data_IF_726049534804
#
_entry.id   IF_726049534804
#
_cell.length_a   1.000
_cell.length_b   1.000
_cell.length_c   1.000
_cell.angle_alpha   90.00
_cell.angle_beta   90.00
_cell.angle_gamma   90.00
#
_symmetry.space_group_name_H-M   'P 1'
#
loop_
_entity.id
_entity.type
_entity.pdbx_description
1 polymer ?
#
# COMPACT_ATOMS: atom_id res chain seq x y z
N UNK A 1 -29.61 37.26 -23.86
CA UNK A 1 -28.56 37.59 -23.44
C UNK A 1 -28.48 37.80 -21.94
N UNK A 2 -29.36 38.26 -21.09
CA UNK A 2 -29.39 38.33 -19.81
C UNK A 2 -29.43 37.12 -18.90
N UNK A 3 -29.75 35.50 -19.54
CA UNK A 3 -29.39 34.23 -19.18
C UNK A 3 -27.79 34.31 -19.41
N UNK A 4 -27.55 34.79 -20.40
CA UNK A 4 -26.14 34.23 -20.50
C UNK A 4 -24.87 35.01 -19.66
N UNK A 5 -25.81 36.01 -18.92
CA UNK A 5 -24.51 37.10 -17.50
C UNK A 5 -24.67 36.55 -16.17
N UNK A 6 -26.04 35.99 -15.85
CA UNK A 6 -26.42 35.06 -14.88
C UNK A 6 -25.82 33.44 -14.46
N UNK A 7 -25.09 33.07 -15.56
CA UNK A 7 -24.31 32.01 -15.66
C UNK A 7 -22.64 32.38 -15.25
N UNK A 8 -22.30 33.23 -15.85
CA UNK A 8 -20.96 33.67 -15.67
C UNK A 8 -20.62 34.23 -14.05
N UNK A 9 -21.80 34.81 -12.80
CA UNK A 9 -21.51 35.00 -11.66
C UNK A 9 -21.07 34.62 -10.53
N UNK A 10 -21.80 33.02 -10.90
CA UNK A 10 -21.93 32.22 -10.01
C UNK A 10 -20.22 31.42 -9.38
N UNK A 11 -19.02 32.08 -9.76
CA UNK A 11 -17.95 31.14 -9.40
C UNK A 11 -17.31 32.04 -8.41
N UNK A 12 -17.17 32.06 -7.44
CA UNK A 12 -16.34 32.66 -6.79
C UNK A 12 -16.39 32.52 -5.17
N UNK A 13 -17.62 31.85 -4.60
CA UNK A 13 -17.45 31.31 -3.11
C UNK A 13 -16.53 29.60 -4.18
N UNK A 14 -15.26 30.02 -3.49
CA UNK A 14 -14.78 28.78 -3.91
C UNK A 14 -14.60 28.16 -2.44
N UNK A 15 -15.34 26.96 -2.78
CA UNK A 15 -15.83 26.33 -1.18
C UNK A 15 -14.26 25.81 -0.96
N UNK A 16 -14.39 25.52 0.47
CA UNK A 16 -12.74 25.09 0.91
C UNK A 16 -12.64 23.76 0.19
N UNK A 17 -11.65 23.39 -0.04
CA UNK A 17 -11.20 21.89 -0.59
C UNK A 17 -11.75 21.03 -0.33
N UNK A 18 -12.54 20.26 -0.12
CA UNK A 18 -12.93 18.97 0.00
C UNK A 18 -11.40 18.28 0.10
N UNK A 19 -11.05 17.64 1.34
CA UNK A 19 -10.23 16.87 1.41
C UNK A 19 -10.78 15.43 1.32
N UNK A 20 -10.63 14.58 0.70
CA UNK A 20 -10.27 12.90 0.55
C UNK A 20 -10.21 12.93 2.09
N UNK A 21 -12.09 12.42 2.24
CA UNK A 21 -12.02 12.08 3.73
C UNK A 21 -11.36 10.77 4.38
N UNK A 22 -11.50 9.81 3.39
CA UNK A 22 -11.30 8.58 3.66
C UNK A 22 -10.44 7.84 2.79
N UNK A 23 -9.10 8.47 2.57
CA UNK A 23 -8.17 8.02 2.02
C UNK A 23 -7.95 6.23 2.11
N UNK A 24 -7.79 5.80 0.84
CA UNK A 24 -7.69 4.41 0.49
C UNK A 24 -6.21 4.52 1.61
N UNK A 25 -5.97 3.69 2.47
CA UNK A 25 -4.66 3.56 2.66
C UNK A 25 -3.52 2.64 2.37
N UNK A 26 -2.54 2.97 2.42
CA UNK A 26 -1.08 2.43 1.65
C UNK A 26 -1.11 0.94 2.35
N UNK A 27 -0.92 0.20 1.26
CA UNK A 27 -0.31 -1.37 1.42
C UNK A 27 1.20 -1.22 2.02
N UNK A 28 0.92 -2.54 2.27
CA UNK A 28 2.23 -2.69 3.27
C UNK A 28 3.19 -3.78 2.00
N UNK A 29 4.61 -3.52 2.05
CA UNK A 29 4.80 -4.31 1.07
C UNK A 29 5.41 -6.06 1.62
N UNK A 30 4.49 -7.18 0.30
CA UNK A 30 4.74 -8.17 1.07
C UNK A 30 5.88 -8.53 1.17
N UNK A 31 7.06 -7.92 0.59
CA UNK A 31 8.45 -8.44 1.14
C UNK A 31 9.23 -8.28 2.62
N UNK A 32 8.99 -6.79 2.98
CA UNK A 32 9.54 -6.21 4.26
C UNK A 32 8.19 -7.06 5.68
N UNK A 33 6.87 -7.13 5.16
CA UNK A 33 6.23 -7.95 6.29
C UNK A 33 6.69 -9.31 6.48
N UNK A 34 7.35 -9.60 5.04
CA UNK A 34 7.35 -11.49 5.79
C UNK A 34 8.91 -11.64 6.07
N UNK A 35 9.32 -10.02 5.90
CA UNK A 35 10.82 -9.99 6.09
C UNK A 35 10.80 -9.89 7.48
N UNK A 36 10.16 -9.00 8.34
CA UNK A 36 9.88 -8.75 9.82
C UNK A 36 9.15 -10.42 10.32
N UNK A 37 8.66 -10.50 9.40
CA UNK A 37 7.85 -11.72 10.06
C UNK A 37 9.02 -13.16 10.51
N UNK A 38 9.91 -12.98 9.46
CA UNK A 38 10.99 -13.92 9.86
C UNK A 38 11.63 -14.06 10.93
N UNK A 39 12.15 -12.98 11.36
CA UNK A 39 12.83 -12.02 12.08
C UNK A 39 12.23 -12.38 13.56
N UNK A 40 10.80 -12.18 13.36
CA UNK A 40 10.31 -12.68 15.07
C UNK A 40 10.01 -13.89 15.09
N UNK A 41 9.67 -14.87 14.10
CA UNK A 41 10.31 -16.22 14.13
C UNK A 41 11.36 -16.84 14.71
N UNK A 42 12.36 -16.10 14.26
CA UNK A 42 14.24 -16.09 14.43
C UNK A 42 14.29 -15.46 16.06
N UNK A 43 13.53 -14.50 16.71
CA UNK A 43 13.99 -14.34 17.62
C UNK A 43 13.15 -15.08 18.79
N UNK A 44 11.80 -15.95 18.33
CA UNK A 44 10.87 -16.57 19.43
C UNK A 44 11.94 -17.67 19.42
N UNK A 45 12.52 -18.51 18.03
CA UNK A 45 13.53 -19.68 18.36
C UNK A 45 15.12 -19.45 19.31
N UNK A 46 15.34 -17.68 19.15
CA UNK A 46 16.42 -17.88 19.82
C UNK A 46 16.33 -17.63 21.27
N UNK A 47 14.84 -17.06 21.79
CA UNK A 47 14.53 -17.51 23.31
C UNK A 47 14.18 -18.88 23.63
N UNK A 48 13.52 -20.01 23.35
CA UNK A 48 13.26 -21.25 23.13
C UNK A 48 15.28 -22.21 23.37
N UNK A 49 16.16 -21.76 22.50
CA UNK A 49 17.27 -22.23 22.67
C UNK A 49 17.65 -21.93 23.55
N UNK A 50 17.56 -20.29 24.35
CA UNK A 50 18.81 -19.94 25.52
C UNK A 50 17.72 -20.55 26.49
N UNK A 51 16.43 -20.61 26.71
CA UNK A 51 16.07 -21.48 27.42
C UNK A 51 16.15 -22.55 27.89
N UNK A 52 16.08 -23.71 26.85
CA UNK A 52 16.50 -24.96 26.79
C UNK A 52 18.67 -25.31 27.16
N UNK A 53 19.14 -24.18 27.39
CA UNK A 53 20.74 -23.90 27.30
C UNK A 53 20.38 -23.75 28.68
N UNK A 54 19.73 -23.02 29.47
CA UNK A 54 19.97 -22.52 31.04
C UNK A 54 19.46 -23.81 31.48
N UNK A 55 18.16 -24.16 30.82
CA UNK A 55 17.50 -25.24 31.93
C UNK A 55 18.64 -26.76 31.55
N UNK A 56 18.97 -27.00 30.64
CA UNK A 56 20.28 -28.03 31.02
C UNK A 56 21.56 -27.58 31.17
N UNK A 57 22.08 -26.58 31.73
CA UNK A 57 23.19 -26.57 32.52
C UNK A 57 22.57 -26.43 34.16
N UNK A 58 21.28 -26.12 34.43
CA UNK A 58 20.88 -25.94 35.72
C UNK A 58 20.93 -27.07 36.22
N UNK A 59 20.10 -28.79 35.64
CA UNK A 59 20.28 -29.97 35.60
C UNK A 59 21.55 -30.07 35.72
N UNK A 60 22.59 -29.77 34.98
CA UNK A 60 24.16 -30.34 35.33
C UNK A 60 24.61 -30.04 36.33
N UNK A 61 24.15 -28.48 37.06
CA UNK A 61 24.70 -28.07 38.25
C UNK A 61 25.84 -26.99 37.79
N UNK A 62 25.85 -26.81 36.30
CA UNK A 62 27.12 -25.76 35.42
C UNK A 62 27.23 -24.60 36.40
N UNK A 63 27.91 -23.89 36.93
CA UNK A 63 28.41 -22.98 37.63
C UNK A 63 28.87 -21.33 36.78
N UNK A 64 29.18 -21.88 35.86
CA UNK A 64 30.19 -20.52 34.86
C UNK A 64 28.92 -19.98 34.13
N UNK A 65 28.70 -18.51 33.90
CA UNK A 65 27.88 -17.68 33.10
C UNK A 65 28.63 -18.15 31.81
N UNK A 66 27.93 -18.78 30.40
CA UNK A 66 28.91 -18.58 28.92
C UNK A 66 28.77 -17.74 28.64
N UNK A 67 29.84 -16.91 28.42
CA UNK A 67 30.47 -15.92 27.95
C UNK A 67 29.99 -15.97 26.58
N UNK A 68 29.85 -15.18 25.88
CA UNK A 68 29.65 -14.78 24.53
C UNK A 68 28.81 -16.21 23.33
N UNK A 69 27.48 -17.00 24.58
CA UNK A 69 26.70 -17.82 22.95
C UNK A 69 25.51 -16.99 22.96
N UNK A 70 24.72 -15.83 22.97
CA UNK A 70 23.58 -16.23 21.89
C UNK A 70 23.79 -16.61 20.67
N UNK A 71 23.06 -17.26 20.28
CA UNK A 71 23.18 -17.93 18.32
C UNK A 71 23.33 -16.38 17.60
N UNK A 72 22.98 -15.36 17.96
CA UNK A 72 22.68 -14.42 17.20
C UNK A 72 24.12 -13.25 17.64
N UNK A 73 25.24 -13.79 17.93
CA UNK A 73 26.64 -12.99 18.67
C UNK A 73 27.08 -12.13 17.55
N UNK A 74 26.59 -12.11 16.17
CA UNK A 74 27.14 -11.39 15.22
C UNK A 74 25.90 -10.02 14.41
N UNK A 75 25.00 -10.39 14.80
CA UNK A 75 23.86 -9.04 13.96
C UNK A 75 23.83 -7.83 14.54
N UNK A 76 24.00 -6.97 13.91
CA UNK A 76 24.79 -5.57 14.16
C UNK A 76 23.74 -5.46 15.44
N UNK A 77 24.05 -4.18 15.76
CA UNK A 77 22.98 -4.00 17.14
C UNK A 77 21.31 -3.06 16.15
N UNK A 78 20.68 -3.80 16.29
CA UNK A 78 19.18 -3.52 15.93
C UNK A 78 19.07 -2.23 17.18
N UNK A 79 18.92 -1.44 17.40
CA UNK A 79 18.54 -0.57 18.32
C UNK A 79 16.90 -1.06 18.98
N UNK A 80 17.16 -1.97 19.36
CA UNK A 80 15.99 -3.20 20.36
C UNK A 80 15.61 -3.39 21.46
N UNK A 81 15.85 -2.33 22.78
CA UNK A 81 16.70 -3.06 23.85
C UNK A 81 15.75 -3.38 24.90
N UNK A 82 15.38 -4.62 24.82
CA UNK A 82 15.02 -5.67 25.93
C UNK A 82 16.30 -5.92 26.53
N UNK A 83 16.47 -5.12 27.89
CA UNK A 83 17.25 -6.29 28.47
C UNK A 83 16.84 -7.35 29.30
N UNK A 84 17.38 -8.93 29.12
CA UNK A 84 16.12 -9.70 29.89
C UNK A 84 16.70 -9.64 31.54
N UNK A 85 15.15 -10.04 31.90
CA UNK A 85 15.07 -10.13 33.44
C UNK A 85 15.69 -11.23 34.18
N UNK A 86 16.39 -10.82 34.95
CA UNK A 86 17.75 -11.05 35.82
C UNK A 86 16.89 -12.25 37.12
N UNK A 87 15.76 -12.33 36.91
CA UNK A 87 15.04 -12.95 38.00
C UNK A 87 14.85 -14.82 37.52
N UNK A 88 14.55 -15.66 38.35
CA UNK A 88 14.11 -17.26 38.36
C UNK A 88 12.94 -16.89 37.43
N UNK A 89 12.64 -17.67 36.37
CA UNK A 89 11.77 -17.74 35.33
C UNK A 89 10.82 -18.22 36.43
N UNK A 90 9.41 -17.56 36.21
CA UNK A 90 8.08 -17.61 37.01
C UNK A 90 7.39 -18.34 36.27
N UNK A 91 6.23 -19.43 36.60
CA UNK A 91 5.18 -19.77 36.04
C UNK A 91 4.60 -19.76 34.86
N UNK A 92 4.33 -18.06 34.30
CA UNK A 92 4.22 -17.18 33.78
C UNK A 92 5.29 -17.27 32.54
N UNK A 93 6.41 -16.85 33.11
CA UNK A 93 7.62 -17.38 31.75
C UNK A 93 7.59 -18.80 31.14
N UNK A 94 7.03 -19.89 31.80
CA UNK A 94 7.15 -21.31 31.38
C UNK A 94 5.57 -21.47 30.65
N UNK A 95 4.93 -20.60 30.68
CA UNK A 95 3.56 -20.26 30.10
C UNK A 95 3.79 -20.03 28.62
N UNK A 96 5.20 -18.49 28.59
CA UNK A 96 5.34 -17.75 27.44
C UNK A 96 5.80 -19.06 26.58
N UNK A 97 6.93 -19.88 27.19
CA UNK A 97 7.92 -20.68 25.89
C UNK A 97 6.70 -21.60 25.66
N UNK A 98 6.04 -22.07 26.17
CA UNK A 98 4.69 -23.25 26.16
C UNK A 98 4.10 -22.50 24.86
N UNK A 99 3.77 -21.34 24.48
CA UNK A 99 3.26 -20.48 23.83
C UNK A 99 4.21 -19.94 22.62
N UNK A 100 5.21 -20.09 22.80
CA UNK A 100 6.57 -19.88 21.86
C UNK A 100 6.47 -21.30 21.10
N UNK A 101 6.92 -22.28 21.60
CA UNK A 101 7.00 -23.89 21.28
C UNK A 101 5.89 -23.91 20.49
N UNK A 102 4.60 -23.81 21.10
CA UNK A 102 3.37 -23.90 20.04
C UNK A 102 3.73 -23.13 18.60
N UNK A 103 3.88 -22.01 19.04
CA UNK A 103 3.87 -21.29 17.71
C UNK A 103 4.98 -21.54 16.79
N UNK A 104 5.88 -22.41 16.84
CA UNK A 104 6.74 -22.63 16.26
C UNK A 104 6.99 -24.25 15.97
N UNK A 105 6.30 -24.89 16.62
CA UNK A 105 5.65 -26.16 16.20
C UNK A 105 4.48 -26.19 15.70
N UNK A 106 3.35 -25.32 14.95
CA UNK A 106 2.78 -24.98 14.16
C UNK A 106 3.49 -24.35 12.98
N UNK A 107 4.41 -25.05 12.53
CA UNK A 107 5.33 -24.94 11.08
C UNK A 107 5.16 -23.69 9.92
N UNK A 108 4.03 -23.61 10.02
CA UNK A 108 3.19 -22.60 9.36
C UNK A 108 2.42 -21.63 10.25
N UNK A 109 2.99 -20.19 10.27
CA UNK A 109 1.83 -19.36 10.76
C UNK A 109 0.10 -19.55 10.36
N UNK A 110 -0.56 -19.80 11.37
CA UNK A 110 -1.89 -19.44 10.63
C UNK A 110 -2.46 -18.30 9.63
N UNK A 111 -1.55 -17.17 9.57
CA UNK A 111 -1.57 -16.03 8.82
C UNK A 111 -1.17 -16.34 7.40
N UNK A 112 -0.33 -17.04 7.25
CA UNK A 112 0.38 -17.66 5.97
C UNK A 112 -0.62 -18.53 5.05
N UNK A 113 -1.71 -19.17 6.36
CA UNK A 113 -2.13 -20.49 5.81
C UNK A 113 -3.76 -19.58 5.42
N UNK A 114 -3.77 -18.66 5.45
CA UNK A 114 -5.04 -17.83 5.12
C UNK A 114 -4.95 -18.39 3.59
N UNK A 115 -6.34 -17.93 3.14
CA UNK A 115 -6.42 -17.98 1.77
C UNK A 115 -6.37 -16.50 0.51
N UNK A 116 -5.66 -16.62 0.55
CA UNK A 116 -5.14 -14.81 -0.30
C UNK A 116 -6.10 -14.90 -1.61
N UNK A 117 -5.90 -14.17 -2.40
CA UNK A 117 -6.42 -13.21 -3.75
C UNK A 117 -5.50 -12.30 -3.98
N UNK A 118 -5.42 -13.17 -5.26
CA UNK A 118 -4.15 -11.86 -5.60
C UNK A 118 -4.97 -11.19 -7.11
N UNK A 119 -5.02 -10.45 -6.89
CA UNK A 119 -5.32 -9.24 -7.95
C UNK A 119 -3.92 -8.51 -8.79
N UNK A 120 -4.23 -8.82 -10.15
CA UNK A 120 -3.38 -7.55 -10.64
C UNK A 120 -2.85 -6.43 -10.08
N UNK A 121 -2.16 -6.04 -9.78
CA UNK A 121 -1.70 -4.40 -9.44
C UNK A 121 -1.42 -3.76 -10.97
N UNK A 122 -2.55 -2.58 -10.97
CA UNK A 122 -2.57 -1.90 -11.96
C UNK A 122 -1.59 -0.77 -11.78
N UNK A 123 -0.41 0.00 -12.57
CA UNK A 123 0.08 1.23 -12.89
C UNK A 123 -0.88 2.88 -12.99
N UNK A 124 -1.35 3.40 -12.47
CA UNK A 124 -1.85 4.52 -12.86
C UNK A 124 -2.34 5.31 -11.78
N UNK A 125 -3.09 6.39 -11.33
CA UNK A 125 -3.44 6.93 -10.19
C UNK A 125 -4.65 6.09 -9.59
N UNK A 126 -4.34 6.54 -8.04
CA UNK A 126 -5.92 6.35 -7.13
C UNK A 126 -6.93 7.21 -7.49
N UNK A 127 -8.24 7.01 -7.52
CA UNK A 127 -9.24 7.20 -7.61
C UNK A 127 -10.58 6.94 -7.02
N UNK A 128 -10.95 7.61 -6.32
CA UNK A 128 -12.25 7.06 -5.46
C UNK A 128 -13.57 7.95 -6.14
N UNK A 129 -14.51 7.19 -6.01
CA UNK A 129 -16.21 7.98 -6.45
C UNK A 129 -16.73 7.65 -5.64
N UNK A 130 -17.93 8.83 -4.90
CA UNK A 130 -18.72 8.65 -3.46
C UNK A 130 -20.44 8.44 -4.11
N UNK A 131 -21.14 7.99 -3.61
CA UNK A 131 -22.30 7.86 -4.15
C UNK A 131 -23.15 8.92 -4.51
N UNK A 132 -22.87 10.19 -4.21
CA UNK A 132 -23.13 12.03 -4.73
C UNK A 132 -22.54 12.28 -5.94
N UNK A 133 -21.74 11.32 -6.66
CA UNK A 133 -20.86 11.55 -7.82
C UNK A 133 -20.16 12.31 -7.58
N UNK A 134 -19.16 12.46 -6.22
CA UNK A 134 -18.08 13.38 -5.69
C UNK A 134 -16.91 12.31 -5.99
N UNK A 135 -15.75 13.13 -7.20
CA UNK A 135 -14.68 12.08 -7.61
C UNK A 135 -13.82 12.84 -6.78
N UNK A 136 -12.87 11.97 -6.33
CA UNK A 136 -12.06 12.31 -5.22
C UNK A 136 -10.96 11.66 -5.60
N UNK A 137 -9.25 12.71 -6.44
CA UNK A 137 -7.89 12.34 -5.83
C UNK A 137 -7.03 11.42 -4.97
N UNK A 138 -5.90 11.50 -4.80
CA UNK A 138 -5.32 10.62 -3.74
C UNK A 138 -5.38 11.64 -2.25
N UNK A 139 -5.63 12.78 -2.10
CA UNK A 139 -5.98 13.96 -1.52
C UNK A 139 -7.04 14.69 -1.48
N UNK A 140 -7.34 14.61 -2.95
CA UNK A 140 -8.35 16.01 -2.41
C UNK A 140 -9.64 15.49 -3.63
N UNK A 141 -10.82 16.26 -3.58
CA UNK A 141 -12.17 16.03 -4.85
C UNK A 141 -11.44 16.97 -5.87
N UNK A 142 -11.81 16.12 -6.72
CA UNK A 142 -11.54 16.91 -8.38
C UNK A 142 -13.02 17.53 -8.77
N UNK A 143 -12.67 18.80 -9.25
CA UNK A 143 -13.43 19.12 -9.97
C UNK A 143 -13.59 19.41 -11.34
N UNK A 144 -12.77 19.18 -11.83
CA UNK A 144 -12.82 19.37 -13.21
C UNK A 144 -12.94 17.88 -14.33
N UNK A 145 -13.38 17.83 -15.58
CA UNK A 145 -13.42 17.06 -16.24
C UNK A 145 -12.43 15.98 -16.59
N UNK A 146 -11.20 16.17 -16.51
CA UNK A 146 -9.95 15.28 -16.75
C UNK A 146 -8.88 15.23 -15.23
N UNK A 147 -8.57 14.35 -14.92
CA UNK A 147 -7.69 14.05 -14.38
C UNK A 147 -6.47 13.16 -14.31
N UNK A 148 -5.44 13.69 -14.82
CA UNK A 148 -3.84 12.98 -14.63
C UNK A 148 -4.09 13.00 -16.30
N UNK A 149 -4.89 13.94 -17.03
CA UNK A 149 -4.69 13.76 -18.74
C UNK A 149 -6.12 12.70 -19.41
N UNK A 150 -6.75 12.33 -18.20
CA UNK A 150 -7.67 11.74 -18.73
C UNK A 150 -9.20 12.09 -18.38
N UNK A 151 -9.41 11.97 -19.52
CA UNK A 151 -11.30 12.28 -19.32
C UNK A 151 -11.75 11.16 -18.55
N UNK A 152 -12.58 11.85 -17.69
CA UNK A 152 -13.75 11.35 -16.85
C UNK A 152 -14.80 10.95 -17.04
N UNK A 153 -15.15 11.74 -18.32
CA UNK A 153 -16.83 11.68 -18.38
C UNK A 153 -16.87 9.57 -19.48
N UNK A 154 -17.89 8.64 -18.63
CA UNK A 154 -17.83 7.79 -19.23
C UNK A 154 -16.95 6.55 -18.79
N UNK A 155 -15.91 7.44 -18.27
CA UNK A 155 -14.29 6.11 -17.84
C UNK A 155 -14.92 5.62 -15.98
N UNK A 156 -15.27 6.73 -15.70
CA UNK A 156 -15.36 6.58 -14.24
C UNK A 156 -16.89 6.28 -13.68
N UNK A 157 -17.14 5.15 -12.63
CA UNK A 157 -18.45 4.94 -12.36
C UNK A 157 -19.56 6.55 -11.89
N UNK A 158 -20.77 6.38 -12.66
CA UNK A 158 -21.64 7.48 -12.34
C UNK A 158 -22.58 7.57 -10.97
N UNK A 159 -22.82 8.05 -10.37
CA UNK A 159 -23.32 8.29 -8.90
C UNK A 159 -24.29 7.45 -8.91
N UNK A 160 -24.95 7.07 -9.75
CA UNK A 160 -26.00 5.63 -10.14
C UNK A 160 -25.81 4.19 -9.70
N UNK A 161 -25.12 4.12 -10.15
CA UNK A 161 -23.93 3.12 -10.35
C UNK A 161 -23.67 2.74 -8.92
N UNK A 162 -22.47 3.42 -8.41
CA UNK A 162 -22.30 3.84 -7.03
C UNK A 162 -23.44 3.26 -5.86
N UNK A 163 -24.88 4.29 -6.25
CA UNK A 163 -26.03 4.10 -5.28
C UNK A 163 -26.31 2.67 -5.65
N UNK A 164 -26.26 2.25 -6.78
CA UNK A 164 -26.40 0.87 -6.91
C UNK A 164 -26.01 -0.27 -6.17
N UNK A 165 -24.24 -0.36 -5.73
CA UNK A 165 -23.98 -1.09 -4.87
C UNK A 165 -23.73 -0.67 -3.89
N UNK A 166 -24.54 0.47 -3.08
CA UNK A 166 -24.42 1.45 -1.67
C UNK A 166 -26.00 0.10 -0.99
N UNK A 167 -26.57 0.29 -2.20
CA UNK A 167 -27.76 -0.61 -2.15
C UNK A 167 -27.53 -1.63 -1.76
N UNK A 168 -27.15 -2.64 -3.21
CA UNK A 168 -26.86 -4.09 -2.79
C UNK A 168 -26.07 -4.63 -1.36
N UNK A 169 -25.19 -3.71 -0.93
CA UNK A 169 -24.30 -4.29 0.32
C UNK A 169 -24.73 -3.57 1.24
N UNK A 170 -26.20 -2.84 1.34
CA UNK A 170 -26.33 -1.95 2.65
C UNK A 170 -28.13 -2.41 2.87
N UNK A 171 -29.15 -3.15 1.53
CA UNK A 171 -30.10 -3.52 1.38
C UNK A 171 -30.74 -4.32 3.30
N UNK A 172 -30.09 -5.05 3.74
CA UNK A 172 -30.62 -5.66 4.66
C UNK A 172 -30.46 -5.37 6.08
N UNK A 173 -29.79 -4.19 6.45
CA UNK A 173 -29.70 -3.07 7.19
C UNK A 173 -30.83 -1.72 7.41
N UNK A 174 -31.34 -2.05 6.17
CA UNK A 174 -32.73 -0.47 6.01
C UNK A 174 -33.62 -0.56 7.08
N UNK A 175 -32.82 0.46 7.71
CA UNK A 175 -33.87 1.37 8.38
C UNK A 175 -33.67 2.90 7.64
N UNK A 176 -34.56 3.38 7.01
CA UNK A 176 -34.44 4.95 6.77
C UNK A 176 -33.02 5.71 7.17
N UNK A 177 -32.96 5.83 8.21
CA UNK A 177 -32.12 6.49 8.82
C UNK A 177 -30.46 5.87 8.78
N UNK A 178 -30.22 4.85 8.80
CA UNK A 178 -28.97 4.14 8.69
C UNK A 178 -28.43 4.75 6.37
N UNK A 179 -29.54 4.84 6.00
CA UNK A 179 -29.10 4.73 4.13
C UNK A 179 -28.73 5.99 4.15
N UNK A 180 -29.67 6.93 5.28
CA UNK A 180 -28.40 8.33 4.89
C UNK A 180 -27.54 8.81 5.62
N UNK A 181 -27.09 8.24 6.59
CA UNK A 181 -26.33 8.47 7.72
C UNK A 181 -24.99 7.78 7.03
N UNK A 182 -24.98 7.11 6.27
CA UNK A 182 -23.97 5.86 5.54
C UNK A 182 -23.52 6.61 4.35
N UNK A 183 -21.89 6.92 3.87
CA UNK A 183 -21.64 6.87 2.84
C UNK A 183 -20.76 6.17 1.89
N UNK A 184 -20.72 5.99 0.92
CA UNK A 184 -20.17 4.38 0.56
C UNK A 184 -19.45 5.38 -1.14
N UNK A 185 -18.01 5.39 -0.73
CA UNK A 185 -17.01 5.69 -1.74
C UNK A 185 -16.46 3.98 -2.12
N UNK A 186 -16.26 4.39 -3.38
CA UNK A 186 -15.51 3.35 -4.37
C UNK A 186 -14.25 3.55 -4.53
N UNK A 187 -13.08 2.53 -4.61
CA UNK A 187 -11.90 2.86 -4.88
C UNK A 187 -11.19 2.15 -5.99
N UNK A 188 -10.94 2.46 -6.69
CA UNK A 188 -9.98 1.83 -8.44
C UNK A 188 -8.83 2.97 -8.60
N UNK A 189 -8.32 2.01 -9.45
CA UNK A 189 -6.93 2.26 -10.30
C UNK A 189 -7.53 3.15 -11.44
N UNK A 190 -6.83 4.23 -11.87
CA UNK A 190 -7.25 4.57 -13.46
C UNK A 190 -5.96 4.93 -13.89
N UNK A 191 -6.13 4.03 -15.03
CA UNK A 191 -5.05 3.91 -16.06
C UNK A 191 -4.96 5.36 -16.91
N UNK A 192 -3.69 6.20 -15.92
CA UNK A 192 -3.18 6.97 -17.24
C UNK A 192 -2.19 7.56 -18.20
N UNK A 193 -1.33 5.82 -17.76
CA UNK A 193 -0.21 5.73 -18.72
C UNK A 193 -0.51 4.25 -19.50
N UNK A 194 -1.48 4.41 -20.70
CA UNK A 194 -1.64 3.36 -21.48
C UNK A 194 -0.25 2.78 -22.28
N UNK A 195 0.82 3.12 -22.40
CA UNK A 195 1.93 2.41 -22.97
C UNK A 195 2.74 1.40 -21.71
N UNK A 196 2.27 2.10 -20.45
CA UNK A 196 3.23 0.85 -19.65
C UNK A 196 2.33 -0.51 -19.65
N UNK A 197 3.16 -1.35 -19.26
CA UNK A 197 2.65 -2.82 -19.29
C UNK A 197 2.07 -3.14 -20.20
N UNK A 198 2.23 -3.09 -21.35
CA UNK A 198 0.73 -3.22 -22.35
C UNK A 198 -0.17 -2.84 -22.30
N UNK A 199 -0.35 -2.01 -21.61
CA UNK A 199 -2.40 -1.69 -21.23
C UNK A 199 -3.05 -1.65 -22.64
N UNK A 200 -2.43 -0.56 -23.46
CA UNK A 200 -2.57 -0.35 -24.86
C UNK A 200 -3.46 -1.50 -25.85
N UNK A 201 -2.12 -2.36 -25.86
CA UNK A 201 -2.25 -3.38 -26.11
C UNK A 201 -3.73 -4.60 -25.86
N UNK A 202 -3.76 -4.49 -24.38
CA UNK A 202 -5.25 -4.80 -23.39
C UNK A 202 -6.19 -4.28 -23.40
N UNK A 203 -6.12 -3.34 -24.24
CA UNK A 203 -7.34 -2.20 -24.47
C UNK A 203 -7.62 -1.83 -22.69
N UNK A 204 -6.79 -1.54 -22.12
CA UNK A 204 -6.96 -1.08 -20.72
C UNK A 204 -6.77 0.69 -20.40
N UNK A 205 -5.94 0.91 -21.87
CA UNK A 205 -5.69 2.59 -21.57
C UNK A 205 -7.00 3.33 -20.93
N UNK A 206 -6.89 4.32 -20.19
CA UNK A 206 -7.74 5.19 -19.93
C UNK A 206 -9.07 4.95 -19.48
N UNK A 207 -8.73 3.40 -18.75
CA UNK A 207 -9.97 2.70 -17.71
C UNK A 207 -10.39 2.75 -16.46
N UNK A 208 -11.17 2.56 -15.96
CA UNK A 208 -10.96 2.55 -14.30
C UNK A 208 -11.22 1.38 -13.65
N UNK A 209 -10.67 0.73 -13.09
CA UNK A 209 -10.61 -0.82 -12.20
C UNK A 209 -10.95 -0.60 -11.02
N UNK A 210 -12.07 -0.76 -10.11
CA UNK A 210 -12.31 -1.00 -8.94
C UNK A 210 -11.21 -1.84 -8.53
N UNK A 211 -11.27 -1.60 -7.19
CA UNK A 211 -9.98 -2.59 -5.98
C UNK A 211 -11.07 -2.46 -4.82
N UNK A 212 -12.19 -1.89 -4.51
CA UNK A 212 -12.31 -1.52 -3.13
C UNK A 212 -13.58 -0.24 -2.66
N UNK A 213 -13.84 -0.35 -1.44
CA UNK A 213 -14.85 0.23 -1.55
C UNK A 213 -14.41 0.68 0.38
N UNK A 214 -14.71 2.10 1.15
CA UNK A 214 -15.05 2.61 2.22
C UNK A 214 -16.94 3.00 2.55
N UNK A 215 -16.84 2.53 3.59
CA UNK A 215 -18.30 2.86 3.99
C UNK A 215 -17.86 3.64 5.42
N UNK A 216 -18.55 4.81 5.79
CA UNK A 216 -18.42 5.16 6.83
C UNK A 216 -20.08 5.63 7.39
N UNK A 217 -20.04 5.53 8.65
CA UNK A 217 -21.11 5.52 9.39
C UNK A 217 -20.51 6.48 10.19
N UNK A 218 -21.68 8.04 10.34
CA UNK A 218 -21.84 8.65 11.72
C UNK A 218 -22.45 8.41 12.52
N UNK A 219 -21.69 9.01 13.53
CA UNK A 219 -22.43 8.71 14.94
C UNK A 219 -22.48 7.16 14.96
N UNK A 220 -21.58 6.33 15.08
CA UNK A 220 -22.00 4.84 15.34
C UNK A 220 -22.00 4.06 16.65
N UNK A 221 -23.43 3.86 17.12
CA UNK A 221 -23.44 2.76 17.83
C UNK A 221 -22.98 1.52 18.10
N UNK A 222 -22.41 1.04 18.90
CA UNK A 222 -21.78 -0.58 19.68
C UNK A 222 -23.13 -1.74 18.72
N UNK A 223 -24.44 -1.78 18.99
CA UNK A 223 -25.51 -2.63 17.92
C UNK A 223 -25.03 -2.21 16.94
N UNK A 224 -25.34 -1.24 15.83
CA UNK A 224 -25.17 -0.64 14.61
C UNK A 224 -23.98 -1.14 13.78
N UNK A 225 -22.49 -1.07 14.31
CA UNK A 225 -21.59 -1.55 13.94
C UNK A 225 -21.82 -3.34 13.79
N UNK A 226 -22.56 -4.02 15.27
CA UNK A 226 -22.27 -5.51 15.35
C UNK A 226 -23.30 -6.03 14.00
N UNK A 227 -24.46 -5.11 14.11
CA UNK A 227 -25.32 -5.57 12.20
C UNK A 227 -24.54 -5.12 11.37
N UNK A 228 -23.85 -3.93 10.92
CA UNK A 228 -23.32 -3.67 9.84
C UNK A 228 -22.27 -5.22 9.64
N UNK A 229 -21.38 -5.64 10.93
CA UNK A 229 -20.61 -7.16 10.91
C UNK A 229 -21.04 -7.83 10.32
N UNK A 230 -22.23 -8.52 10.55
CA UNK A 230 -23.39 -9.36 10.32
C UNK A 230 -23.79 -9.62 8.98
N UNK A 231 -24.31 -8.36 8.33
CA UNK A 231 -25.09 -8.04 7.21
C UNK A 231 -23.93 -8.14 5.92
N UNK A 232 -22.72 -7.69 6.54
CA UNK A 232 -21.52 -7.89 5.09
C UNK A 232 -20.65 -9.19 5.38
N UNK A 233 -20.96 -9.98 6.32
CA UNK A 233 -20.30 -11.79 6.69
C UNK A 233 -21.55 -12.07 5.89
N UNK A 234 -22.87 -12.06 6.01
CA UNK A 234 -23.69 -12.78 5.02
C UNK A 234 -23.79 -12.99 3.90
N UNK A 235 -23.35 -11.35 3.06
CA UNK A 235 -23.52 -11.40 2.20
C UNK A 235 -22.19 -11.55 1.09
N UNK A 236 -21.30 -12.45 2.16
CA UNK A 236 -20.02 -12.80 1.78
C UNK A 236 -19.18 -11.69 1.77
N UNK A 237 -19.08 -10.71 1.71
CA UNK A 237 -17.71 -9.79 1.69
C UNK A 237 -16.79 -9.48 2.88
N UNK A 238 -15.78 -9.38 2.07
CA UNK A 238 -13.99 -9.24 3.24
C UNK A 238 -14.34 -7.96 3.29
N UNK A 239 -14.32 -7.99 4.39
CA UNK A 239 -13.81 -6.52 4.99
C UNK A 239 -13.33 -6.20 6.65
N UNK A 240 -12.63 -4.77 6.16
CA UNK A 240 -11.94 -4.34 7.88
C UNK A 240 -12.77 -3.22 8.21
N UNK A 241 -12.84 -3.36 9.81
CA UNK A 241 -13.74 -2.30 10.39
C UNK A 241 -12.81 -1.58 11.17
N UNK A 242 -12.41 -0.15 11.00
CA UNK A 242 -11.78 0.57 11.95
C UNK A 242 -12.87 1.52 12.65
N UNK A 243 -12.73 1.62 13.74
CA UNK A 243 -13.42 2.45 14.76
C UNK A 243 -12.23 3.87 14.44
N UNK A 244 -12.61 5.12 14.16
CA UNK A 244 -11.45 6.32 14.15
C UNK A 244 -11.46 6.61 15.97
N UNK A 245 -12.75 7.21 15.89
CA UNK A 245 -13.47 7.60 16.95
C UNK A 245 -14.96 7.59 17.16
N UNK A 246 -15.40 8.18 18.19
CA UNK A 246 -16.79 7.82 18.68
C UNK A 246 -17.58 8.57 17.39
N UNK A 247 -17.20 9.33 16.50
CA UNK A 247 -18.00 10.40 15.69
C UNK A 247 -18.19 9.26 13.84
N UNK A 248 -17.13 8.30 13.88
CA UNK A 248 -16.97 7.85 12.73
C UNK A 248 -16.91 6.35 12.84
N UNK A 249 -17.33 5.61 12.28
CA UNK A 249 -16.69 4.27 11.84
C UNK A 249 -16.42 3.84 10.69
N UNK A 250 -15.80 3.20 9.87
CA UNK A 250 -15.23 3.30 8.34
C UNK A 250 -14.83 1.12 8.40
N UNK A 251 -15.87 1.09 7.41
CA UNK A 251 -15.87 -0.50 6.60
C UNK A 251 -14.77 -0.14 5.61
N UNK A 252 -13.85 -0.91 5.61
CA UNK A 252 -13.06 -1.18 3.98
C UNK A 252 -13.31 -2.31 3.71
N UNK A 253 -14.06 -2.42 2.67
CA UNK A 253 -14.61 -3.63 1.74
C UNK A 253 -13.58 -3.97 0.89
N UNK A 254 -12.89 -5.26 0.62
CA UNK A 254 -12.22 -5.74 -0.49
C UNK A 254 -12.85 -6.54 -1.59
N UNK A 255 -12.09 -6.13 -2.29
CA UNK A 255 -12.41 -7.24 -3.70
C UNK A 255 -11.98 -8.61 -3.40
N UNK A 256 -13.78 -9.13 -3.85
CA UNK A 256 -13.58 -10.23 -3.35
C UNK A 256 -14.82 -11.07 -4.22
N UNK A 257 -15.27 -11.94 -4.92
CA UNK A 257 -15.89 -12.62 -5.31
C UNK A 257 -17.62 -12.29 -5.26
N UNK A 258 -17.96 -11.90 -3.61
CA UNK A 258 -19.06 -11.39 -3.91
C UNK A 258 -19.48 -10.04 -4.40
N UNK A 259 -18.03 -8.48 -4.04
CA UNK A 259 -18.07 -7.51 -4.12
C UNK A 259 -18.00 -7.71 -6.17
N UNK A 260 -17.12 -7.95 -6.39
CA UNK A 260 -16.92 -8.66 -7.84
C UNK A 260 -18.04 -8.38 -8.44
N UNK A 261 -19.02 -9.35 -7.78
CA UNK A 261 -20.27 -9.78 -8.08
C UNK A 261 -21.21 -8.34 -8.49
N UNK A 262 -21.04 -7.86 -7.55
CA UNK A 262 -21.77 -6.23 -7.35
C UNK A 262 -21.66 -4.90 -8.52
N UNK A 263 -20.37 -5.40 -8.51
CA UNK A 263 -19.41 -4.29 -9.48
C UNK A 263 -19.81 -4.86 -10.85
N UNK A 264 -20.07 -5.86 -11.55
CA UNK A 264 -20.31 -6.38 -12.57
C UNK A 264 -21.56 -6.04 -12.44
N UNK A 265 -22.51 -6.26 -11.76
CA UNK A 265 -23.98 -6.35 -11.76
C UNK A 265 -24.73 -4.57 -12.01
N UNK A 266 -23.52 -3.25 -11.84
CA UNK A 266 -23.39 -2.26 -12.02
C UNK A 266 -22.55 -1.94 -13.71
N UNK A 267 -22.00 -2.65 -14.30
CA UNK A 267 -21.12 -2.26 -15.23
C UNK A 267 -19.73 -1.50 -14.66
N UNK A 268 -19.39 -2.02 -13.70
CA UNK A 268 -17.92 -1.53 -13.20
C UNK A 268 -16.97 -2.70 -13.49
N UNK A 269 -15.94 -2.55 -14.17
CA UNK A 269 -14.47 -3.28 -14.02
C UNK A 269 -13.77 -3.16 -12.56
N UNK A 270 -13.62 -4.61 -12.98
CA UNK A 270 -12.48 -4.97 -11.90
C UNK A 270 -10.73 -5.20 -12.01
N UNK A 271 -9.87 -5.45 -11.17
CA UNK A 271 -8.69 -5.69 -11.57
C UNK A 271 -9.08 -7.44 -11.35
N UNK A 272 -8.01 -7.72 -12.60
CA UNK A 272 -8.03 -9.01 -12.87
C UNK A 272 -7.79 -9.92 -11.75
N UNK A 273 -8.23 -11.25 -10.84
CA UNK A 273 -7.94 -11.98 -10.45
C UNK A 273 -6.97 -13.17 -11.28
N UNK A 274 -5.77 -13.50 -10.56
CA UNK A 274 -4.59 -13.94 -11.21
C UNK A 274 -4.37 -15.11 -9.93
N UNK A 275 -4.62 -15.06 -8.83
CA UNK A 275 -4.14 -16.77 -7.80
C UNK A 275 -5.18 -16.27 -6.90
N UNK A 276 -5.25 -17.56 -6.10
CA UNK A 276 -6.02 -18.17 -4.88
C UNK A 276 -5.25 -19.09 -4.41
N UNK A 277 -5.35 -19.29 -2.83
CA UNK A 277 -4.44 -19.98 -2.22
C UNK A 277 -3.97 -19.72 -0.94
N UNK A 278 -3.14 -20.42 -0.25
CA UNK A 278 -2.35 -19.90 0.78
C UNK A 278 -1.09 -18.87 0.45
N UNK A 279 -0.92 -18.18 1.33
CA UNK A 279 0.43 -17.17 0.84
C UNK A 279 1.69 -17.74 -0.22
N UNK A 280 2.07 -18.74 0.14
CA UNK A 280 2.85 -20.19 -0.31
C UNK A 280 2.53 -20.39 -1.76
N UNK A 281 1.25 -20.74 -1.89
CA UNK A 281 0.31 -21.41 -3.33
C UNK A 281 0.68 -20.26 -4.10
N UNK A 282 0.02 -18.79 -3.93
CA UNK A 282 -0.23 -17.88 -4.92
C UNK A 282 1.14 -17.28 -5.22
N UNK A 283 2.13 -16.67 -4.28
CA UNK A 283 3.46 -16.69 -4.23
C UNK A 283 3.93 -17.56 -5.74
N UNK A 284 4.31 -19.30 -5.24
CA UNK A 284 4.83 -19.94 -6.24
C UNK A 284 4.86 -20.00 -7.41
N UNK A 285 2.77 -19.72 -7.48
CA UNK A 285 2.41 -20.42 -8.71
C UNK A 285 2.43 -18.66 -9.65
N UNK A 286 2.28 -17.78 -8.96
CA UNK A 286 2.85 -16.43 -9.59
C UNK A 286 3.92 -15.96 -9.96
N UNK A 287 5.55 -16.83 -9.28
CA UNK A 287 6.65 -16.41 -10.07
C UNK A 287 7.18 -16.04 -11.03
N UNK A 288 6.62 -16.90 -11.83
CA UNK A 288 7.17 -17.17 -13.14
C UNK A 288 6.45 -15.79 -13.84
N UNK A 289 5.12 -15.61 -13.66
CA UNK A 289 4.55 -13.80 -14.13
C UNK A 289 4.72 -13.01 -13.34
N UNK A 290 5.27 -12.73 -12.61
CA UNK A 290 5.72 -11.49 -11.45
C UNK A 290 7.37 -11.47 -12.00
N UNK A 291 7.97 -12.38 -12.73
CA UNK A 291 10.03 -12.09 -13.63
C UNK A 291 8.96 -11.99 -14.71
N UNK A 292 8.39 -10.91 -14.88
CA UNK A 292 7.84 -10.93 -16.78
C UNK A 292 7.80 -9.27 -16.23
N UNK A 293 8.78 -8.49 -17.57
CA UNK A 293 8.62 -6.90 -17.63
C UNK A 293 7.05 -6.60 -17.79
N UNK A 294 6.55 -7.21 -18.09
CA UNK A 294 4.92 -7.22 -18.81
C UNK A 294 3.87 -6.51 -17.63
N UNK A 295 4.28 -6.57 -16.61
CA UNK A 295 3.50 -6.66 -15.38
C UNK A 295 3.91 -5.95 -14.06
N UNK A 296 3.36 -4.75 -13.53
CA UNK A 296 3.94 -4.59 -12.26
C UNK A 296 3.87 -5.20 -10.75
N UNK A 297 3.06 -5.91 -10.48
CA UNK A 297 3.02 -6.36 -9.48
C UNK A 297 1.76 -7.09 -9.08
N UNK A 298 1.60 -7.71 -7.88
CA UNK A 298 0.16 -7.90 -7.53
C UNK A 298 -0.52 -7.21 -6.01
N UNK A 299 -1.66 -7.44 -5.99
CA UNK A 299 -2.13 -6.74 -4.74
C UNK A 299 -2.90 -7.96 -3.96
N UNK A 300 -2.27 -8.47 -2.90
CA UNK A 300 -2.41 -9.57 -2.05
C UNK A 300 -3.89 -9.36 -0.84
N UNK A 301 -4.87 -9.90 -1.23
CA UNK A 301 -6.06 -9.52 -0.05
C UNK A 301 -5.98 -10.85 0.94
N UNK A 302 -5.88 -10.60 2.44
CA UNK A 302 -6.48 -11.95 3.45
C UNK A 302 -7.98 -11.26 4.10
N UNK A 303 -8.74 -12.33 4.17
CA UNK A 303 -10.25 -11.91 4.54
C UNK A 303 -9.56 -11.60 5.94
N UNK A 304 -8.46 -12.27 6.99
CA UNK A 304 -8.64 -11.92 8.42
C UNK A 304 -7.38 -10.35 8.80
N UNK A 305 -8.37 -9.85 9.43
CA UNK A 305 -7.74 -8.46 9.66
C UNK A 305 -7.59 -7.44 8.39
N UNK A 306 -8.38 -8.00 7.34
CA UNK A 306 -8.59 -7.13 5.81
C UNK A 306 -6.88 -6.56 5.69
N UNK A 307 -5.85 -7.49 5.99
CA UNK A 307 -4.56 -6.98 4.97
C UNK A 307 -4.17 -7.06 3.79
N UNK A 308 -3.67 -6.09 3.25
CA UNK A 308 -3.48 -5.56 1.75
C UNK A 308 -1.75 -5.93 1.99
N UNK A 309 -1.18 -6.53 1.09
CA UNK A 309 -0.22 -6.42 0.57
C UNK A 309 -0.13 -6.17 -0.82
N UNK A 310 1.05 -5.29 -1.10
CA UNK A 310 1.38 -4.96 -2.70
C UNK A 310 2.86 -5.99 -2.78
N UNK A 311 3.13 -6.85 -3.56
CA UNK A 311 3.63 -7.66 -3.80
C UNK A 311 4.76 -7.00 -5.66
N UNK A 312 5.29 -6.02 -5.75
CA UNK A 312 5.84 -5.52 -7.15
C UNK A 312 6.80 -6.33 -7.76
N UNK A 313 7.19 -6.25 -8.52
CA UNK A 313 8.35 -7.21 -9.40
C UNK A 313 9.83 -5.83 -9.36
N UNK A 314 10.81 -6.17 -9.48
CA UNK A 314 12.39 -5.98 -9.17
C UNK A 314 12.15 -4.19 -9.92
N UNK A 315 11.53 -4.05 -10.68
CA UNK A 315 11.70 -2.75 -11.44
C UNK A 315 10.86 -1.88 -10.59
N UNK A 316 10.24 -2.03 -9.65
CA UNK A 316 9.13 -1.33 -9.15
C UNK A 316 9.22 -1.79 -7.32
N UNK A 317 9.95 -3.03 -7.02
CA UNK A 317 10.31 -2.90 -5.47
C UNK A 317 11.70 -1.99 -5.03
N UNK A 318 11.21 -1.20 -4.53
CA UNK A 318 12.02 -0.02 -3.86
C UNK A 318 12.21 0.05 -2.25
N UNK A 319 11.51 -1.54 -2.17
CA UNK A 319 11.45 -1.34 -0.59
C UNK A 319 12.70 -2.24 0.03
N UNK A 320 12.98 -2.22 1.32
CA UNK A 320 14.19 -2.61 2.21
C UNK A 320 13.69 -3.96 2.59
N UNK A 321 12.66 -4.61 1.98
CA UNK A 321 12.23 -6.13 2.00
C UNK A 321 13.54 -7.05 1.43
N UNK A 322 13.79 -6.43 0.18
CA UNK A 322 14.75 -7.63 -0.60
C UNK A 322 15.66 -7.75 0.17
N UNK A 323 16.93 -6.63 0.80
CA UNK A 323 17.65 -6.81 1.37
C UNK A 323 17.98 -7.23 2.69
N UNK A 324 16.32 -7.18 3.62
CA UNK A 324 16.04 -7.63 4.99
C UNK A 324 16.06 -9.65 4.74
N UNK A 325 15.25 -9.99 3.58
CA UNK A 325 15.44 -11.29 3.22
C UNK A 325 16.60 -12.45 2.83
N UNK A 326 17.68 -11.20 1.58
CA UNK A 326 18.89 -11.40 1.67
C UNK A 326 19.55 -11.72 2.73
N UNK A 327 19.72 -10.59 3.00
CA UNK A 327 20.59 -10.79 4.80
C UNK A 327 20.07 -11.84 5.61
N UNK A 328 19.10 -11.98 5.81
CA UNK A 328 18.22 -13.63 6.54
C UNK A 328 19.03 -14.32 5.27
N UNK A 329 18.72 -15.02 4.56
CA UNK A 329 19.32 -15.75 3.53
C UNK A 329 20.99 -16.32 3.66
N UNK A 330 21.24 -15.45 4.22
CA UNK A 330 23.09 -15.55 3.92
C UNK A 330 23.78 -15.00 5.79
N UNK A 331 23.01 -14.95 6.31
CA UNK A 331 23.49 -15.32 8.10
C UNK A 331 23.04 -16.09 8.98
N UNK A 332 22.09 -16.82 8.23
CA UNK A 332 21.33 -18.18 8.68
C UNK A 332 21.54 -19.47 8.02
N UNK A 333 21.59 -20.65 8.51
CA UNK A 333 21.34 -21.80 7.43
C UNK A 333 20.15 -22.32 7.34
N UNK A 334 19.87 -22.94 6.19
CA UNK A 334 18.23 -23.42 6.14
C UNK A 334 18.15 -24.28 7.03
N UNK A 335 18.61 -24.92 7.55
CA UNK A 335 18.05 -25.64 8.74
C UNK A 335 17.76 -25.05 10.42
N UNK A 336 18.43 -23.70 10.75
CA UNK A 336 17.98 -22.56 11.53
C UNK A 336 16.52 -21.82 11.10
N UNK A 337 16.54 -21.45 9.94
CA UNK A 337 15.60 -21.09 9.23
C UNK A 337 14.26 -22.05 9.11
N UNK A 338 14.53 -23.42 8.64
CA UNK A 338 13.48 -24.50 9.12
C UNK A 338 13.16 -24.53 10.56
N UNK A 339 13.85 -24.39 11.33
CA UNK A 339 13.71 -25.04 12.97
C UNK A 339 12.55 -23.31 13.36
N UNK A 340 12.81 -22.07 12.75
CA UNK A 340 12.11 -20.90 13.19
C UNK A 340 10.77 -21.40 12.45
N UNK A 341 10.62 -22.28 11.79
CA UNK A 341 9.14 -22.58 10.98
C UNK A 341 9.18 -21.52 9.83
N UNK A 342 10.15 -21.02 9.10
CA UNK A 342 10.06 -20.09 7.67
C UNK A 342 10.31 -21.05 6.55
N UNK A 343 9.00 -20.90 5.87
CA UNK A 343 9.31 -20.82 4.39
C UNK A 343 10.43 -20.84 3.14
N UNK A 344 11.41 -21.39 3.26
CA UNK A 344 12.68 -20.84 2.55
C UNK A 344 12.59 -20.87 0.96
N UNK A 345 11.60 -21.75 0.38
CA UNK A 345 10.61 -21.50 -0.61
C UNK A 345 10.83 -20.15 -1.24
N UNK A 346 9.66 -20.47 -0.31
CA UNK A 346 8.84 -18.74 -0.03
C UNK A 346 9.89 -17.47 -0.34
N UNK A 347 10.65 -17.66 1.08
CA UNK A 347 11.84 -16.56 0.61
C UNK A 347 12.61 -16.63 -0.14
N UNK A 348 13.07 -17.65 -0.94
CA UNK A 348 13.73 -17.94 -1.89
C UNK A 348 12.81 -16.88 -3.41
N UNK A 349 11.82 -17.44 -3.18
CA UNK A 349 10.34 -17.14 -4.63
C UNK A 349 10.39 -15.15 -4.29
N UNK A 350 10.42 -14.57 -3.00
CA UNK A 350 10.37 -13.18 -3.15
C UNK A 350 11.84 -12.41 -3.18
N UNK A 351 12.40 -13.20 -3.13
CA UNK A 351 14.20 -12.40 -3.52
C UNK A 351 14.27 -12.87 -4.76
N UNK A 352 13.91 -13.43 -5.43
CA UNK A 352 14.25 -13.41 -6.91
C UNK A 352 13.20 -13.00 -7.56
N UNK A 353 11.99 -12.62 -7.53
CA UNK A 353 11.20 -11.78 -7.64
C UNK A 353 11.72 -10.05 -7.59
N UNK A 354 12.06 -9.84 -6.53
CA UNK A 354 12.54 -8.71 -6.19
C UNK A 354 14.36 -8.40 -6.78
N UNK A 355 14.98 -9.32 -7.01
CA UNK A 355 16.32 -8.96 -7.86
C UNK A 355 16.27 -8.19 -8.35
N UNK A 356 16.76 -7.07 -9.45
CA UNK A 356 16.43 -6.45 -10.33
C UNK A 356 17.69 -7.73 -11.48
N UNK A 357 16.66 -7.54 -12.48
CA UNK A 357 17.23 -8.05 -13.98
C UNK A 357 17.77 -7.65 -14.67
N UNK A 358 19.13 -7.85 -15.09
CA UNK A 358 19.88 -7.33 -15.70
C UNK A 358 19.33 -7.12 -16.58
N UNK A 359 19.03 -6.27 -17.34
CA UNK A 359 18.29 -5.42 -18.51
C UNK A 359 19.45 -5.82 -19.10
N UNK A 360 18.93 -6.85 -20.80
CA UNK A 360 19.54 -6.93 -21.93
C UNK A 360 19.51 -5.87 -22.61
N UNK A 361 20.20 -5.37 -22.88
CA UNK A 361 20.30 -3.45 -23.18
C UNK A 361 19.56 -3.73 -25.19
N UNK A 362 18.43 -4.19 -25.11
CA UNK A 362 17.55 -3.73 -26.73
C UNK A 362 16.56 -3.03 -26.15
N UNK A 363 17.22 -1.59 -26.11
CA UNK A 363 17.02 -0.51 -27.34
C UNK A 363 15.88 0.22 -25.77
N UNK A 364 16.15 0.71 -24.44
CA UNK A 364 15.54 1.27 -23.60
C UNK A 364 16.53 2.19 -22.85
N UNK A 365 17.06 3.54 -23.00
CA UNK A 365 18.12 4.56 -22.86
C UNK A 365 17.85 4.99 -21.63
N UNK A 366 16.88 3.71 -20.28
CA UNK A 366 16.82 4.23 -19.18
C UNK A 366 17.92 3.61 -17.97
N UNK A 367 18.65 4.33 -18.22
CA UNK A 367 20.11 4.54 -17.41
C UNK A 367 19.60 3.97 -15.65
N UNK A 368 19.22 3.15 -15.42
CA UNK A 368 19.02 2.57 -13.94
C UNK A 368 20.67 2.61 -13.43
N UNK A 369 21.50 3.59 -12.69
CA UNK A 369 22.50 3.33 -12.31
C UNK A 369 22.34 2.74 -10.68
N UNK A 370 22.69 1.58 -10.90
CA UNK A 370 22.96 0.87 -9.00
C UNK A 370 23.90 2.12 -8.40
N UNK A 371 23.24 2.79 -7.52
CA UNK A 371 24.59 4.00 -7.00
C UNK A 371 24.86 3.08 -5.73
N UNK A 372 26.13 2.68 -5.35
CA UNK A 372 27.12 2.42 -4.59
C UNK A 372 27.24 3.64 -3.56
N UNK A 373 27.08 3.72 -2.37
CA UNK A 373 26.85 4.48 -1.76
C UNK A 373 28.12 5.40 -1.22
N UNK A 374 28.73 6.40 -2.40
CA UNK A 374 29.95 7.05 -2.05
C UNK A 374 29.22 7.94 -1.65
N UNK A 375 29.47 8.72 -0.34
CA UNK A 375 29.28 10.44 -0.17
C UNK A 375 29.84 11.35 -0.40
N UNK A 376 29.41 11.89 -1.51
CA UNK A 376 29.55 13.31 -1.73
C UNK A 376 28.45 13.64 -3.72
N UNK A 377 27.34 12.85 -3.70
CA UNK A 377 27.05 12.39 -4.73
C UNK A 377 26.16 14.26 -4.92
N UNK A 378 26.48 15.31 -5.90
CA UNK A 378 26.08 16.35 -6.76
C UNK A 378 25.22 15.43 -7.53
N UNK A 379 24.33 15.47 -7.00
CA UNK A 379 22.39 15.21 -8.10
C UNK A 379 22.53 16.10 -8.90
N UNK A 380 22.54 14.77 -10.32
CA UNK A 380 22.33 15.20 -11.72
C UNK A 380 21.22 15.73 -12.40
N UNK A 381 21.33 16.52 -13.23
CA UNK A 381 19.58 17.18 -13.70
C UNK A 381 18.46 15.99 -14.29
N UNK A 382 19.34 15.39 -14.62
CA UNK A 382 18.68 13.69 -14.89
C UNK A 382 17.93 12.62 -13.90
N UNK A 383 18.68 12.97 -12.45
CA UNK A 383 18.38 12.91 -11.02
C UNK A 383 17.10 12.81 -10.52
N UNK A 384 17.16 14.56 -10.64
CA UNK A 384 15.91 15.61 -10.20
C UNK A 384 14.73 15.43 -10.99
N UNK A 385 14.99 14.81 -12.19
CA UNK A 385 13.82 15.34 -12.87
C UNK A 385 13.20 13.63 -12.95
N UNK A 386 13.83 12.23 -12.67
CA UNK A 386 13.27 11.30 -12.46
C UNK A 386 12.85 11.27 -11.45
N UNK A 387 13.31 11.76 -10.07
CA UNK A 387 12.79 12.04 -9.03
C UNK A 387 11.58 13.41 -8.52
N UNK A 388 11.68 14.09 -9.28
CA UNK A 388 10.38 15.23 -9.45
C UNK A 388 8.89 14.27 -10.24
N UNK A 389 9.24 13.56 -11.32
CA UNK A 389 8.28 12.98 -12.15
C UNK A 389 7.74 12.10 -11.16
N UNK A 390 8.78 11.00 -10.27
CA UNK A 390 8.65 9.67 -9.28
C UNK A 390 7.51 11.14 -8.33
N UNK A 391 7.46 11.75 -8.08
CA UNK A 391 6.67 12.75 -6.88
C UNK A 391 5.42 13.05 -7.42
N UNK A 392 5.95 13.53 -8.72
CA UNK A 392 3.92 13.89 -8.87
C UNK A 392 3.09 12.62 -8.82
N UNK A 393 3.71 11.64 -9.46
CA UNK A 393 2.70 10.78 -9.21
C UNK A 393 2.44 9.65 -7.75
N UNK A 394 2.80 10.52 -7.16
CA UNK A 394 2.10 10.51 -5.54
C UNK A 394 1.19 11.45 -5.03
N UNK A 395 0.66 12.26 -5.71
CA UNK A 395 0.12 13.30 -5.85
C UNK A 395 -0.82 13.63 -6.54
N UNK A 396 -2.29 14.44 -5.95
CA UNK A 396 -2.69 15.06 -7.34
C UNK A 396 -2.26 15.50 -8.50
N UNK A 397 -3.08 16.13 -9.35
CA UNK A 397 -2.39 16.92 -10.73
C UNK A 397 -1.99 18.55 -10.27
N UNK A 398 -0.69 18.57 -10.79
CA UNK A 398 -0.61 20.19 -10.06
C UNK A 398 -1.82 21.31 -10.49
N UNK A 399 -2.40 21.03 -11.55
CA UNK A 399 -3.64 21.91 -11.84
C UNK A 399 -5.11 22.05 -10.75
N UNK A 400 -4.57 20.94 -9.72
CA UNK A 400 -5.92 20.62 -8.96
C UNK A 400 -5.44 21.59 -7.86
N UNK A 401 -3.89 21.73 -7.33
CA UNK A 401 -3.74 22.35 -6.42
C UNK A 401 -3.64 23.70 -6.63
N UNK A 402 -3.21 24.14 -8.31
CA UNK A 402 -3.27 25.97 -8.69
C UNK A 402 -5.00 25.99 -8.95
N UNK A 403 -5.76 25.15 -9.02
CA UNK A 403 -7.14 25.84 -8.81
C UNK A 403 -7.54 26.61 -7.87
N UNK A 404 -6.72 26.09 -6.78
CA UNK A 404 -6.90 26.58 -5.18
C UNK A 404 -5.97 27.57 -4.89
N UNK A 405 -5.08 27.89 -5.04
CA UNK A 405 -3.91 28.96 -4.91
C UNK A 405 -3.26 28.44 -3.93
N UNK A 406 -3.37 26.94 -3.99
CA UNK A 406 -2.03 25.95 -2.80
C UNK A 406 -0.84 26.15 -3.47
N UNK A 407 -0.18 26.51 -4.69
CA UNK A 407 0.85 25.93 -5.14
C UNK A 407 2.04 25.83 -4.43
N UNK A 408 1.98 26.88 -3.30
CA UNK A 408 3.28 26.80 -2.04
C UNK A 408 3.07 25.34 -1.46
N UNK A 409 2.38 24.91 -0.91
CA UNK A 409 2.04 23.85 0.06
C UNK A 409 2.19 22.12 -1.17
N UNK A 410 1.86 22.17 -2.74
CA UNK A 410 2.52 21.20 -3.43
C UNK A 410 3.98 21.33 -3.74
N UNK A 411 4.64 22.44 -3.74
CA UNK A 411 5.94 22.79 -3.26
C UNK A 411 6.73 22.18 -2.37
N UNK A 412 6.04 22.16 -1.49
CA UNK A 412 6.68 22.03 -0.02
C UNK A 412 6.41 20.26 -0.32
N UNK A 413 5.36 19.29 -0.33
CA UNK A 413 4.97 18.64 -0.43
C UNK A 413 6.42 17.55 -1.79
N UNK A 414 6.31 18.13 -2.97
CA UNK A 414 6.88 17.74 -3.64
C UNK A 414 8.61 17.83 -3.04
N UNK A 415 9.21 19.00 -2.74
CA UNK A 415 10.49 19.10 -1.68
C UNK A 415 10.46 17.54 -1.43
N UNK A 416 9.74 17.69 -0.45
CA UNK A 416 9.47 15.78 1.07
C UNK A 416 9.83 14.91 0.25
N UNK A 417 9.14 14.59 -0.89
CA UNK A 417 9.02 13.20 -1.58
C UNK A 417 10.47 13.05 -2.29
N UNK A 418 10.62 14.54 -3.07
CA UNK A 418 12.31 14.69 -3.92
C UNK A 418 13.44 14.05 -2.74
N UNK A 419 13.40 14.62 -1.64
CA UNK A 419 14.43 14.53 -0.65
C UNK A 419 14.18 13.40 -0.17
N UNK A 420 13.08 12.57 -0.06
CA UNK A 420 13.27 11.61 0.39
C UNK A 420 14.00 10.06 -0.71
N UNK A 421 13.19 10.50 -1.90
CA UNK A 421 13.45 9.33 -3.31
C UNK A 421 15.34 9.32 -3.24
N UNK A 422 15.75 10.53 -3.15
CA UNK A 422 17.41 11.15 -3.45
C UNK A 422 18.29 11.01 -2.29
N UNK A 423 17.46 10.66 -0.78
CA UNK A 423 18.16 10.47 0.01
C UNK A 423 19.20 11.14 0.86
N UNK A 424 18.30 12.63 -0.03
CA UNK A 424 19.11 14.10 0.58
C UNK A 424 19.72 14.19 2.09
N UNK A 425 21.33 14.20 2.51
CA UNK A 425 21.73 14.01 3.95
C UNK A 425 22.13 15.45 4.38
N UNK A 426 22.78 16.30 3.25
CA UNK A 426 23.14 17.42 3.35
C UNK A 426 22.23 18.62 3.39
N UNK A 427 22.21 20.21 4.11
CA UNK A 427 21.75 21.33 3.60
C UNK A 427 22.24 22.08 2.09
N UNK A 428 23.24 21.17 1.27
CA UNK A 428 23.32 21.66 0.47
C UNK A 428 22.46 21.14 -1.34
N UNK A 429 22.42 19.69 -0.92
CA UNK A 429 21.56 18.63 -1.47
C UNK A 429 19.78 19.19 -0.99
N UNK A 430 19.59 19.85 0.03
CA UNK A 430 18.43 19.88 0.02
C UNK A 430 18.64 21.31 -0.58
N UNK A 431 19.18 22.23 -0.50
CA UNK A 431 19.11 23.81 -1.13
C UNK A 431 18.85 23.46 -2.82
N UNK A 432 19.58 22.73 -3.15
CA UNK A 432 18.81 22.21 -4.71
C UNK A 432 17.94 21.64 -5.42
N UNK A 433 17.57 20.55 -4.44
CA UNK A 433 16.18 20.36 -4.73
C UNK A 433 15.02 21.20 -4.31
N UNK A 434 15.45 21.78 -3.24
CA UNK A 434 14.60 22.87 -3.28
C UNK A 434 14.14 24.01 -4.24
N UNK A 435 15.09 24.54 -4.42
CA UNK A 435 15.37 25.42 -5.42
C UNK A 435 14.54 24.34 -7.03
N UNK A 436 14.87 23.51 -7.15
CA UNK A 436 14.45 22.58 -8.54
C UNK A 436 12.89 22.86 -8.57
N UNK A 437 12.72 21.90 -7.99
CA UNK A 437 10.92 21.74 -7.60
C UNK A 437 10.47 23.24 -7.62
N UNK A 438 10.61 24.10 -6.86
CA UNK A 438 10.10 25.13 -6.62
C UNK A 438 9.83 26.04 -8.68
N UNK A 439 11.39 25.58 -8.52
CA UNK A 439 10.67 26.51 -10.30
C UNK A 439 10.32 25.80 -11.38
N UNK A 440 10.26 24.57 -11.32
CA UNK A 440 9.57 23.28 -12.30
C UNK A 440 8.11 23.76 -11.90
N UNK A 441 7.31 23.80 -10.62
CA UNK A 441 6.26 24.10 -10.28
C UNK A 441 5.74 25.40 -10.33
N UNK A 442 6.38 26.36 -10.15
CA UNK A 442 6.01 27.82 -10.60
C UNK A 442 6.06 28.25 -12.04
N UNK A 443 6.79 27.26 -13.12
CA UNK A 443 6.86 27.24 -14.70
C UNK A 443 5.49 26.93 -15.27
N UNK A 444 4.99 25.72 -14.15
CA UNK A 444 3.95 25.40 -14.83
C UNK A 444 2.37 25.88 -14.18
N UNK A 445 2.55 26.69 -13.02
CA UNK A 445 1.59 27.55 -12.28
C UNK A 445 1.49 28.67 -13.44
N UNK A 446 2.95 29.45 -13.96
CA UNK A 446 2.68 30.49 -15.16
C UNK A 446 1.96 30.15 -15.98
N UNK A 447 2.14 28.74 -16.67
CA UNK A 447 1.43 28.42 -18.20
C UNK A 447 -0.18 28.16 -17.60
N UNK A 448 -0.84 27.60 -16.45
CA UNK A 448 -1.92 27.22 -16.09
C UNK A 448 -3.01 28.43 -16.18
N UNK A 449 -1.53 29.37 -14.92
CA UNK A 449 -2.57 30.75 -14.90
C UNK A 449 -2.55 31.19 -15.94
N UNK A 450 -1.76 31.19 -17.16
CA UNK A 450 -2.09 32.27 -18.65
C UNK A 450 -2.94 31.08 -19.46
N UNK A 451 -3.30 30.40 -19.31
CA UNK A 451 -4.59 29.70 -20.05
C UNK A 451 -5.90 29.65 -19.35
N UNK A 452 -6.17 29.86 -17.94
CA UNK A 452 -7.20 30.36 -16.94
C UNK A 452 -7.59 32.39 -17.80
N UNK A 453 -6.49 32.95 -18.15
CA UNK A 453 -7.06 34.26 -18.37
C UNK A 453 -7.39 34.71 -19.77
N UNK A 454 -6.59 33.83 -20.82
CA UNK A 454 -6.87 33.65 -22.36
C UNK A 454 -8.32 33.58 -22.47
N UNK A 455 -9.21 32.77 -21.62
CA UNK A 455 -10.50 32.30 -21.98
C UNK A 455 -10.91 31.64 -23.33
N UNK A 456 -10.05 31.00 -23.99
CA UNK A 456 -10.17 30.23 -25.05
C UNK A 456 -10.36 28.90 -24.42
#
# INVERSE_FOLDING_TARGET
>A
MLQRLCSKRKAKNMAVPEKNPTQWTNFESLTVWYANRCQDNLNDLNVIVTFIQKWWRFQRKLKRPIKGVTLIGRIGRFKGSAKPPAKAFNNDDVRSIRGIARRLQCNVDPKLQQLFRAHEKLDGTNLGVRCDGAVFGRRIRIYGETYQGVDLEGVVPCDEQVRGIKYDMLVDLFTYDFYETSQLMIYGELICNPNKFDYSRRCMGYKYYCFGAMVTIQMPTEKLCRQMDTVLRRKGLNFHHVIWNNDHAVYRIMLNPAFQRMLEGQGISTSLLLGKGTLRQVCLDLKAMMMTDGFEGVVLTAPIEGTYFKWKTSIEDKSGGFSALSELSQSYSSFVLELAGIDMELVQCLIEVATPKERSDHTCNQIITSRHFESSANFTAEDLDAAYKSALTKFDSLEAYFEREEQWSIIQYLQEEVHMDLSAMTQSDQKIINKSVKSRVMAEYKVWHKFQKSGE
#
